data_IF_912251448071
#
_entry.id   IF_912251448071
#
_cell.length_a   1.000
_cell.length_b   1.000
_cell.length_c   1.000
_cell.angle_alpha   90.00
_cell.angle_beta   90.00
_cell.angle_gamma   90.00
#
_symmetry.space_group_name_H-M   'P 1'
#
loop_
_entity.id
_entity.type
_entity.pdbx_description
1 polymer ?
#
# COMPACT_ATOMS: atom_id res chain seq x y z
N UNK A 1 -9.27 -6.79 4.75
CA UNK A 1 -9.55 -5.82 5.48
C UNK A 1 -11.17 -6.04 5.93
N UNK A 2 -11.48 -4.75 6.87
CA UNK A 2 -12.91 -5.19 7.60
C UNK A 2 -12.87 -3.64 8.18
N UNK A 3 -14.31 -2.96 8.08
CA UNK A 3 -14.78 -2.41 8.63
C UNK A 3 -16.36 -2.44 9.47
N UNK A 4 -16.90 -1.55 10.39
CA UNK A 4 -17.51 -1.79 10.97
C UNK A 4 -17.75 -2.99 11.84
N UNK A 5 -16.19 -3.53 11.80
CA UNK A 5 -16.42 -5.31 12.67
C UNK A 5 -17.34 -5.18 14.10
N UNK A 6 -18.97 -5.47 14.45
CA UNK A 6 -19.72 -5.40 15.36
C UNK A 6 -19.90 -7.05 15.63
N UNK A 7 -19.89 -8.23 14.56
CA UNK A 7 -20.43 -9.07 15.04
C UNK A 7 -19.87 -10.11 16.42
N UNK A 8 -20.51 -10.55 16.87
CA UNK A 8 -20.20 -11.17 18.15
C UNK A 8 -20.15 -10.36 19.90
N UNK A 9 -18.99 -11.02 20.68
CA UNK A 9 -18.67 -10.20 21.81
C UNK A 9 -18.17 -9.09 21.47
N UNK A 10 -18.08 -7.97 22.18
CA UNK A 10 -16.60 -7.06 22.01
C UNK A 10 -15.24 -7.36 22.38
N UNK A 11 -15.44 -8.61 23.64
CA UNK A 11 -14.07 -8.87 24.02
C UNK A 11 -13.48 -10.17 22.62
N UNK A 12 -14.13 -10.51 21.68
CA UNK A 12 -14.09 -11.59 20.65
C UNK A 12 -13.32 -10.50 19.33
N UNK A 13 -14.11 -9.48 19.05
CA UNK A 13 -13.72 -7.93 18.27
C UNK A 13 -12.34 -7.77 18.70
N UNK A 14 -11.71 -7.24 19.83
CA UNK A 14 -10.83 -6.81 20.65
C UNK A 14 -10.05 -7.99 20.36
N UNK A 15 -9.67 -9.44 20.89
CA UNK A 15 -9.18 -10.42 20.81
C UNK A 15 -8.35 -10.78 18.86
N UNK A 16 -9.93 -10.14 18.58
CA UNK A 16 -9.26 -10.76 16.62
C UNK A 16 -8.20 -9.65 16.10
N UNK A 17 -8.69 -8.24 16.04
CA UNK A 17 -7.92 -7.03 15.98
C UNK A 17 -6.89 -7.44 16.62
N UNK A 18 -6.05 -7.83 17.65
CA UNK A 18 -5.19 -7.87 18.38
C UNK A 18 -4.38 -9.02 17.92
N UNK A 19 -5.43 -10.23 17.20
CA UNK A 19 -4.90 -11.04 16.55
C UNK A 19 -4.29 -10.48 15.17
N UNK A 20 -4.81 -9.85 14.56
CA UNK A 20 -4.97 -9.46 13.52
C UNK A 20 -3.15 -8.30 13.34
N UNK A 21 -3.21 -7.51 14.73
CA UNK A 21 -2.07 -6.79 14.76
C UNK A 21 -0.95 -6.97 14.85
N UNK A 22 -0.76 -8.75 16.02
CA UNK A 22 0.31 -9.56 15.69
C UNK A 22 0.93 -10.05 14.58
N UNK A 23 0.25 -10.14 14.14
CA UNK A 23 -0.15 -10.95 12.57
C UNK A 23 0.91 -10.32 10.99
N UNK A 24 1.33 -8.68 11.96
CA UNK A 24 1.78 -7.57 11.13
C UNK A 24 3.53 -7.87 10.67
N UNK A 25 4.34 -7.70 12.07
CA UNK A 25 5.57 -8.44 11.96
C UNK A 25 5.91 -9.64 11.28
N UNK A 26 5.42 -10.62 12.06
CA UNK A 26 5.87 -11.59 11.49
C UNK A 26 5.71 -12.32 10.01
N UNK A 27 4.31 -12.01 9.23
CA UNK A 27 3.64 -11.76 7.53
C UNK A 27 5.17 -10.94 6.53
N UNK A 28 5.52 -9.63 7.18
CA UNK A 28 5.87 -8.40 6.41
C UNK A 28 7.60 -8.50 6.69
N UNK A 29 7.85 -8.55 7.60
CA UNK A 29 9.38 -8.69 7.71
C UNK A 29 10.34 -9.52 7.34
N UNK A 30 9.68 -10.86 7.51
CA UNK A 30 10.83 -12.09 6.22
C UNK A 30 10.61 -11.64 4.96
N UNK A 31 9.41 -10.84 4.10
CA UNK A 31 9.69 -10.92 3.09
C UNK A 31 10.30 -9.84 2.74
N UNK A 32 10.93 -8.68 3.30
CA UNK A 32 11.40 -7.74 3.55
C UNK A 32 13.09 -8.09 3.63
N UNK A 33 13.07 -9.10 4.45
CA UNK A 33 14.71 -9.04 4.74
C UNK A 33 15.14 -10.38 3.89
N UNK A 34 14.18 -11.43 2.75
CA UNK A 34 14.26 -12.01 1.85
C UNK A 34 14.78 -11.42 0.72
N UNK A 35 14.69 -9.93 0.62
CA UNK A 35 14.61 -9.31 -0.56
C UNK A 35 15.65 -7.65 -0.55
N UNK A 36 15.84 -7.41 0.49
CA UNK A 36 16.24 -6.27 0.53
C UNK A 36 17.67 -5.71 0.20
N UNK A 37 18.20 -7.25 -0.24
CA UNK A 37 19.67 -7.26 -1.05
C UNK A 37 19.53 -7.62 -1.99
N UNK A 38 18.46 -7.84 -3.03
CA UNK A 38 18.32 -8.26 -4.24
C UNK A 38 18.77 -7.15 -4.89
N UNK A 39 19.57 -7.44 -6.14
CA UNK A 39 19.84 -6.52 -7.26
C UNK A 39 19.23 -6.16 -8.06
N UNK A 40 19.07 -5.27 -8.26
CA UNK A 40 17.81 -4.90 -9.61
C UNK A 40 18.39 -3.88 -10.84
N UNK A 41 18.04 -4.04 -11.86
CA UNK A 41 17.93 -3.03 -12.69
C UNK A 41 16.92 -1.79 -12.72
N UNK A 42 17.99 -0.47 -13.68
CA UNK A 42 16.94 0.45 -14.05
C UNK A 42 15.73 0.18 -14.51
N UNK A 43 15.27 -0.72 -15.04
CA UNK A 43 13.82 -1.23 -15.62
C UNK A 43 13.02 -1.16 -14.31
N UNK A 44 13.75 -2.28 -13.72
CA UNK A 44 12.49 -2.66 -13.05
C UNK A 44 12.39 -1.65 -11.74
N UNK A 45 13.41 -0.47 -11.66
CA UNK A 45 13.32 0.43 -10.58
C UNK A 45 12.52 0.90 -11.03
N UNK A 46 12.29 1.50 -12.77
CA UNK A 46 10.86 2.44 -13.21
C UNK A 46 9.85 1.51 -13.17
N UNK A 47 9.62 0.63 -13.08
CA UNK A 47 8.83 -0.42 -12.86
C UNK A 47 8.29 -0.40 -11.28
N UNK A 48 9.05 -0.11 -10.24
CA UNK A 48 8.46 0.32 -9.50
C UNK A 48 8.31 1.61 -8.62
N UNK A 49 8.89 2.47 -9.25
CA UNK A 49 8.13 3.95 -9.56
C UNK A 49 6.99 4.16 -9.96
N UNK A 50 6.53 3.67 -11.25
CA UNK A 50 5.12 3.58 -12.11
C UNK A 50 4.64 2.36 -10.83
N UNK A 51 3.94 1.16 -10.24
CA UNK A 51 3.75 1.03 -8.88
C UNK A 51 3.39 2.19 -7.84
N UNK A 52 4.78 2.91 -7.23
CA UNK A 52 4.08 3.56 -6.25
C UNK A 52 3.42 4.47 -7.10
N UNK A 53 2.66 5.26 -8.15
CA UNK A 53 2.20 5.98 -8.77
C UNK A 53 0.96 5.38 -8.90
N UNK A 54 0.84 4.41 -9.02
CA UNK A 54 -0.46 3.74 -8.89
C UNK A 54 -1.10 3.89 -6.92
N UNK A 55 -0.14 3.71 -6.58
CA UNK A 55 -0.60 3.63 -4.71
C UNK A 55 -0.64 5.04 -4.57
N UNK A 56 0.09 6.07 -5.17
CA UNK A 56 -0.68 7.19 -5.02
C UNK A 56 -2.04 7.76 -5.46
N UNK A 57 -1.81 7.69 -6.75
CA UNK A 57 -3.77 7.26 -7.48
C UNK A 57 -4.56 7.10 -5.88
N UNK A 58 -4.40 6.12 -5.75
CA UNK A 58 -5.35 5.00 -4.55
C UNK A 58 -5.55 6.16 -3.80
N UNK A 59 -4.58 6.44 -2.90
CA UNK A 59 -4.53 7.20 -1.91
C UNK A 59 -5.22 8.25 -1.91
N UNK A 60 -4.89 9.25 -3.09
CA UNK A 60 -5.64 10.25 -3.10
C UNK A 60 -6.87 10.39 -4.09
N UNK A 61 -7.68 9.53 -4.55
CA UNK A 61 -8.80 9.73 -5.23
C UNK A 61 -9.50 8.69 -4.77
N UNK A 62 -9.01 7.80 -4.17
CA UNK A 62 -10.08 6.76 -3.79
C UNK A 62 -10.43 6.37 -2.57
N UNK A 63 -8.74 6.36 -1.53
CA UNK A 63 -8.74 6.14 -0.10
C UNK A 63 -9.44 6.96 0.52
N UNK A 64 -10.62 6.10 1.50
CA UNK A 64 -11.96 6.97 2.34
C UNK A 64 -11.19 7.69 3.38
N UNK A 65 -10.27 6.67 3.99
CA UNK A 65 -9.36 7.20 5.13
C UNK A 65 -8.94 8.92 5.16
N UNK A 66 -8.14 8.91 3.93
CA UNK A 66 -7.20 10.23 3.26
C UNK A 66 -7.57 11.32 3.17
N UNK A 67 -9.24 11.04 2.28
CA UNK A 67 -9.80 12.14 1.63
C UNK A 67 -10.77 12.64 3.02
N UNK A 68 -11.49 11.59 4.33
CA UNK A 68 -11.84 11.98 5.34
C UNK A 68 -11.02 13.16 6.12
N UNK A 69 -9.69 12.77 6.22
CA UNK A 69 -8.89 13.08 6.93
C UNK A 69 -8.26 14.40 6.47
N UNK A 70 -8.30 14.82 5.12
CA UNK A 70 -7.70 15.96 4.17
C UNK A 70 -9.16 17.33 4.56
N UNK A 71 -10.31 16.54 4.75
CA UNK A 71 -11.31 17.17 4.58
C UNK A 71 -11.65 17.59 6.03
N UNK A 72 -11.50 17.16 7.35
CA UNK A 72 -11.77 17.28 8.70
C UNK A 72 -10.52 18.58 9.10
N UNK A 73 -11.26 19.63 9.62
CA UNK A 73 -10.66 20.98 9.94
C UNK A 73 -10.01 20.74 11.45
N UNK A 74 -8.29 21.54 11.56
CA UNK A 74 -7.56 21.15 12.31
C UNK A 74 -6.97 19.87 12.11
N UNK A 75 -6.81 18.73 10.82
CA UNK A 75 -5.99 17.74 10.84
C UNK A 75 -4.54 17.98 10.65
N UNK A 76 -3.79 17.13 11.27
CA UNK A 76 -2.35 17.33 10.78
C UNK A 76 -2.13 16.52 9.31
N UNK A 77 -1.92 17.36 8.53
CA UNK A 77 -1.65 16.88 7.08
C UNK A 77 -0.60 16.44 6.65
N UNK A 78 0.45 16.69 7.87
CA UNK A 78 1.60 15.22 7.60
C UNK A 78 1.19 13.79 8.08
N UNK A 79 0.50 14.00 8.84
CA UNK A 79 -0.02 12.55 9.54
C UNK A 79 -1.01 12.01 8.09
N UNK A 80 -1.76 12.28 7.32
CA UNK A 80 -2.74 11.99 6.18
C UNK A 80 -1.80 11.37 5.46
N UNK A 81 -1.01 12.44 4.93
CA UNK A 81 -0.13 12.06 3.85
C UNK A 81 1.80 11.28 3.51
N UNK A 82 1.46 10.86 4.93
CA UNK A 82 2.65 9.95 5.39
C UNK A 82 2.64 8.45 4.81
N UNK A 83 1.28 8.15 3.99
CA UNK A 83 1.94 6.81 3.14
C UNK A 83 1.95 7.22 1.86
N UNK A 84 2.22 8.32 1.43
CA UNK A 84 2.92 8.70 -0.21
C UNK A 84 4.04 7.92 -0.31
N UNK A 85 4.38 7.70 -1.13
CA UNK A 85 5.78 7.33 -1.70
C UNK A 85 6.72 7.92 -1.59
N UNK A 86 8.13 8.43 -1.54
CA UNK A 86 8.94 9.59 -1.81
C UNK A 86 9.02 9.73 -2.95
N UNK A 87 9.08 9.12 -3.89
CA UNK A 87 9.36 9.16 -5.17
C UNK A 87 8.57 8.19 -6.05
N UNK A 88 7.63 8.61 -7.16
CA UNK A 88 6.76 8.32 -7.98
C UNK A 88 6.66 8.80 -9.38
N UNK A 89 6.44 8.03 -10.41
CA UNK A 89 6.42 8.55 -11.55
C UNK A 89 4.97 7.63 -12.34
N UNK A 90 4.58 8.72 -13.41
CA UNK A 90 3.81 8.38 -14.71
C UNK A 90 4.43 8.80 -15.66
N UNK A 91 3.56 7.60 -16.41
CA UNK A 91 3.95 7.37 -17.74
C UNK A 91 2.50 7.16 -18.57
N UNK A 92 2.81 7.78 -19.48
CA UNK A 92 1.35 7.79 -20.83
C UNK A 92 1.50 6.60 -21.47
N UNK A 93 1.08 5.65 -22.20
CA UNK A 93 1.33 4.70 -22.82
C UNK A 93 1.75 3.44 -22.51
N UNK A 94 2.25 3.25 -21.35
CA UNK A 94 3.49 2.17 -21.26
C UNK A 94 3.09 0.89 -21.50
N UNK A 95 4.31 0.37 -22.49
CA UNK A 95 3.76 -0.61 -23.09
C UNK A 95 4.75 -1.90 -22.33
N UNK A 96 3.71 -2.92 -22.12
CA UNK A 96 4.26 -4.02 -21.28
C UNK A 96 3.99 -5.21 -21.98
N UNK A 97 5.37 -5.74 -22.18
CA UNK A 97 5.77 -6.91 -22.94
C UNK A 97 5.06 -7.85 -22.80
N UNK A 98 4.46 -8.67 -23.37
CA UNK A 98 3.84 -9.85 -22.80
C UNK A 98 3.75 -10.99 -22.18
N UNK A 99 5.11 -11.14 -21.99
CA UNK A 99 5.75 -12.29 -21.10
C UNK A 99 6.74 -11.76 -20.31
N UNK A 100 6.31 -10.65 -19.69
CA UNK A 100 7.16 -10.00 -18.80
C UNK A 100 6.77 -10.24 -17.31
N UNK A 101 8.16 -10.53 -16.56
CA UNK A 101 7.29 -10.40 -14.87
C UNK A 101 6.23 -9.58 -14.56
N UNK A 102 6.59 -7.98 -15.40
CA UNK A 102 5.12 -6.97 -15.00
C UNK A 102 4.47 -7.30 -15.79
N UNK A 103 3.72 -7.97 -16.53
CA UNK A 103 2.78 -8.21 -17.49
C UNK A 103 2.14 -9.40 -16.21
N UNK A 104 2.90 -10.55 -15.58
CA UNK A 104 2.20 -11.45 -14.94
C UNK A 104 1.59 -10.33 -13.58
N UNK A 105 1.77 -9.46 -12.76
CA UNK A 105 1.96 -8.41 -12.00
C UNK A 105 0.33 -8.18 -12.36
N UNK A 106 0.04 -7.66 -13.33
CA UNK A 106 -1.49 -6.62 -14.05
C UNK A 106 -2.32 -8.01 -14.48
N UNK A 107 -2.08 -9.34 -14.29
CA UNK A 107 -3.26 -10.23 -14.73
C UNK A 107 -3.46 -10.86 -13.13
#
# INVERSE_FOLDING_TARGET
FFDDLNEGSHEACFNFVKACANTVIPSYVPVVQKNCQRTFTEQERDWQLLRRGRYAEFNLVIDRGTKFGLQTPGSRIESILMSLPPVAKWRYGWDLKADSPEMKLMK
#
